data_IF_840859990334
#
_entry.id   IF_840859990334
#
_cell.length_a   1.000
_cell.length_b   1.000
_cell.length_c   1.000
_cell.angle_alpha   90.00
_cell.angle_beta   90.00
_cell.angle_gamma   90.00
#
_symmetry.space_group_name_H-M   'P 1'
#
loop_
_entity.id
_entity.type
_entity.pdbx_description
1 polymer ?
#
# COMPACT_ATOMS: atom_id res chain seq x y z
N UNK A 1 -81.71 -38.59 1.03
CA UNK A 1 -81.15 -37.58 0.36
C UNK A 1 -80.81 -36.50 1.30
N UNK A 2 -79.51 -36.53 2.11
CA UNK A 2 -79.26 -35.10 3.10
C UNK A 2 -78.27 -34.62 2.48
N UNK A 3 -78.13 -33.20 2.87
CA UNK A 3 -77.39 -31.84 2.46
C UNK A 3 -77.86 -31.02 3.66
N UNK A 4 -77.54 -31.15 4.66
CA UNK A 4 -77.96 -29.81 6.04
C UNK A 4 -76.34 -29.09 5.62
N UNK A 5 -77.07 -27.65 5.24
CA UNK A 5 -75.99 -26.98 4.79
C UNK A 5 -75.73 -25.61 6.24
N UNK A 6 -74.73 -25.35 7.06
CA UNK A 6 -73.69 -24.38 7.37
C UNK A 6 -74.64 -23.79 8.73
N UNK A 7 -74.15 -24.01 9.55
CA UNK A 7 -74.31 -23.21 11.11
C UNK A 7 -73.12 -22.83 11.47
N UNK A 8 -72.08 -21.47 11.29
CA UNK A 8 -71.33 -21.52 12.08
C UNK A 8 -71.80 -19.98 13.05
N UNK A 9 -70.98 -20.66 14.56
CA UNK A 9 -70.25 -19.48 15.19
C UNK A 9 -69.08 -20.50 16.16
N UNK A 10 -68.31 -20.30 16.42
CA UNK A 10 -67.77 -19.62 17.80
C UNK A 10 -65.81 -19.32 17.32
N UNK A 11 -65.47 -17.92 17.58
CA UNK A 11 -64.52 -17.39 18.42
C UNK A 11 -63.51 -18.52 19.06
N UNK A 12 -62.45 -18.41 18.23
CA UNK A 12 -60.84 -18.82 19.16
C UNK A 12 -59.76 -17.84 18.76
N UNK A 13 -59.29 -17.14 19.24
CA UNK A 13 -58.19 -16.42 18.97
C UNK A 13 -57.00 -17.08 18.91
N UNK A 14 -55.63 -16.49 18.32
CA UNK A 14 -54.58 -16.80 18.15
C UNK A 14 -54.05 -17.56 16.87
N UNK A 15 -53.45 -16.97 16.04
CA UNK A 15 -51.63 -16.55 16.44
C UNK A 15 -51.18 -15.52 14.81
N UNK A 16 -50.72 -14.59 15.68
CA UNK A 16 -49.78 -13.58 14.95
C UNK A 16 -48.55 -14.71 14.50
N UNK A 17 -48.83 -15.02 13.35
CA UNK A 17 -47.02 -15.35 12.82
C UNK A 17 -46.67 -14.19 12.20
N UNK A 18 -45.52 -13.60 13.68
CA UNK A 18 -44.91 -12.85 12.85
C UNK A 18 -43.22 -13.54 11.96
N UNK A 19 -43.90 -13.11 10.61
CA UNK A 19 -43.05 -13.56 9.89
C UNK A 19 -41.58 -11.96 10.01
N UNK A 20 -40.85 -12.50 10.65
CA UNK A 20 -39.67 -11.70 10.57
C UNK A 20 -38.74 -12.66 9.45
N UNK A 21 -39.09 -11.78 8.31
CA UNK A 21 -38.20 -11.91 7.36
C UNK A 21 -36.71 -11.49 7.46
N UNK A 22 -35.77 -12.40 8.50
CA UNK A 22 -34.31 -11.95 8.91
C UNK A 22 -33.58 -12.09 7.63
N UNK A 23 -33.46 -10.68 6.90
CA UNK A 23 -32.02 -10.62 5.76
C UNK A 23 -30.84 -10.92 6.34
N UNK A 24 -30.58 -12.15 6.43
CA UNK A 24 -29.22 -12.52 6.77
C UNK A 24 -28.60 -12.12 5.55
N UNK A 25 -27.52 -10.99 5.91
CA UNK A 25 -26.54 -10.22 4.85
C UNK A 25 -25.47 -11.29 4.90
N UNK A 26 -25.48 -11.86 3.63
CA UNK A 26 -24.20 -12.64 3.50
C UNK A 26 -23.45 -11.60 3.23
N UNK A 27 -22.54 -11.61 4.12
CA UNK A 27 -20.83 -10.91 4.29
C UNK A 27 -19.85 -11.66 3.40
N UNK A 28 -20.13 -10.99 2.21
CA UNK A 28 -18.94 -11.96 0.82
C UNK A 28 -17.65 -11.16 1.56
N UNK A 29 -16.84 -12.42 2.30
CA UNK A 29 -15.22 -12.08 2.60
C UNK A 29 -14.76 -12.08 0.99
N UNK A 30 -14.57 -10.78 0.87
CA UNK A 30 -13.50 -10.67 -0.10
C UNK A 30 -12.43 -11.38 0.25
N UNK A 31 -11.73 -12.42 -0.51
CA UNK A 31 -11.00 -12.74 0.04
C UNK A 31 -9.49 -11.49 -0.94
N UNK A 32 -8.94 -10.88 -0.45
CA UNK A 32 -7.77 -10.48 -1.28
C UNK A 32 -6.73 -11.27 -1.61
N UNK A 33 -6.71 -11.85 -2.76
CA UNK A 33 -5.52 -12.63 -3.12
C UNK A 33 -4.20 -12.13 -2.28
N UNK A 34 -3.49 -13.36 -1.35
CA UNK A 34 -2.30 -13.03 -0.72
C UNK A 34 -1.95 -12.53 -2.40
N UNK A 35 -0.74 -11.52 -1.94
CA UNK A 35 0.24 -11.71 -3.13
C UNK A 35 1.51 -12.66 -3.02
N UNK A 36 1.46 -13.66 -4.02
CA UNK A 36 2.70 -14.55 -4.36
C UNK A 36 3.77 -14.21 -4.64
N UNK A 37 4.34 -13.00 -4.32
CA UNK A 37 5.62 -12.82 -4.59
C UNK A 37 6.65 -13.64 -3.84
N UNK A 38 8.00 -14.24 -4.64
CA UNK A 38 9.56 -14.88 -4.02
C UNK A 38 9.50 -14.46 -2.47
N UNK A 39 9.60 -15.94 -2.09
CA UNK A 39 9.98 -16.06 -0.63
C UNK A 39 10.86 -14.90 -0.62
N UNK A 40 11.40 -14.17 1.19
CA UNK A 40 12.79 -13.68 1.15
C UNK A 40 13.81 -14.81 1.00
N UNK A 41 13.43 -15.76 1.66
CA UNK A 41 15.13 -16.58 0.96
C UNK A 41 15.61 -16.98 -0.16
N UNK A 42 14.40 -16.59 -1.05
CA UNK A 42 15.29 -16.62 -2.18
C UNK A 42 15.83 -15.00 -3.09
N UNK A 43 14.93 -14.14 -2.46
CA UNK A 43 15.96 -12.57 -2.42
C UNK A 43 16.90 -12.64 -2.22
N UNK A 44 17.20 -13.38 -0.60
CA UNK A 44 18.49 -12.97 0.20
C UNK A 44 19.59 -13.76 -0.61
N UNK A 45 19.19 -15.54 -1.84
CA UNK A 45 19.77 -16.49 -2.26
C UNK A 45 20.62 -15.26 -3.74
N UNK A 46 19.57 -14.65 -3.80
CA UNK A 46 20.19 -13.79 -5.51
C UNK A 46 20.96 -12.32 -4.64
N UNK A 47 20.59 -11.18 -3.77
CA UNK A 47 21.16 -10.51 -3.18
C UNK A 47 22.81 -11.39 -3.07
N UNK A 48 22.89 -12.56 -2.51
CA UNK A 48 24.41 -13.35 -2.04
C UNK A 48 24.92 -13.57 -3.49
N UNK A 49 24.22 -13.67 -3.90
CA UNK A 49 24.94 -13.79 -5.68
C UNK A 49 25.53 -13.13 -6.09
N UNK A 50 24.91 -11.73 -5.96
CA UNK A 50 24.62 -10.71 -7.09
C UNK A 50 25.98 -9.81 -6.66
N UNK A 51 25.70 -9.38 -4.77
CA UNK A 51 27.16 -8.69 -4.36
C UNK A 51 27.39 -9.20 -3.01
N UNK A 52 26.91 -10.13 -2.84
CA UNK A 52 27.33 -10.83 -1.29
C UNK A 52 26.61 -9.92 0.21
N UNK A 53 25.31 -9.69 -0.70
CA UNK A 53 24.49 -9.07 0.13
C UNK A 53 24.55 -7.62 0.38
N UNK A 54 26.06 -7.05 -0.11
CA UNK A 54 26.33 -5.43 -0.14
C UNK A 54 25.44 -4.31 -0.82
N UNK A 55 24.62 -4.06 0.25
CA UNK A 55 24.13 -2.83 -0.29
C UNK A 55 24.48 -1.31 -0.86
N UNK A 56 25.68 -1.08 -0.35
CA UNK A 56 27.13 0.20 -0.39
C UNK A 56 27.93 -0.37 -1.47
N UNK A 57 27.97 -1.43 -2.64
CA UNK A 57 28.85 -2.13 -3.27
C UNK A 57 28.61 -1.14 -4.47
N UNK A 58 30.09 -0.73 -4.97
CA UNK A 58 30.24 -0.01 -6.32
C UNK A 58 32.00 -0.75 -6.59
N UNK A 59 32.20 -1.53 -7.70
CA UNK A 59 32.91 -2.11 -7.86
C UNK A 59 33.68 -1.34 -9.17
N UNK A 60 32.77 -0.77 -9.95
CA UNK A 60 32.99 0.22 -10.95
C UNK A 60 33.01 -0.73 -12.35
N UNK A 61 32.16 -1.80 -12.01
CA UNK A 61 31.57 -2.74 -13.26
C UNK A 61 30.31 -2.02 -14.00
N UNK A 62 29.85 -1.16 -13.58
CA UNK A 62 28.49 0.15 -13.95
C UNK A 62 27.65 -0.78 -13.35
N UNK A 63 27.33 -1.66 -12.42
CA UNK A 63 26.42 -1.80 -11.61
C UNK A 63 26.33 -1.89 -10.02
N UNK A 64 25.85 -1.55 -9.48
CA UNK A 64 25.57 -0.70 -8.52
C UNK A 64 24.85 -1.56 -7.46
N UNK A 65 24.96 -1.61 -5.92
CA UNK A 65 24.18 -2.18 -4.60
C UNK A 65 23.85 -3.59 -5.03
N UNK A 66 22.95 -3.79 -3.99
CA UNK A 66 22.30 -5.45 -3.46
C UNK A 66 22.46 -6.02 -4.69
N UNK A 67 21.55 -5.42 -5.77
CA UNK A 67 20.66 -6.37 -6.63
C UNK A 67 21.64 -6.12 -8.17
N UNK A 68 22.82 -5.24 -7.59
CA UNK A 68 23.83 -4.91 -8.77
C UNK A 68 22.66 -4.10 -10.11
N UNK A 69 21.93 -3.26 -9.60
CA UNK A 69 21.17 -2.72 -10.56
C UNK A 69 22.40 -1.69 -11.57
N UNK A 70 21.73 -1.58 -12.85
CA UNK A 70 22.55 -0.58 -13.88
C UNK A 70 21.83 0.97 -14.33
N UNK A 71 22.59 2.10 -13.98
CA UNK A 71 21.62 3.02 -14.16
C UNK A 71 20.02 3.14 -14.52
N UNK A 72 20.45 3.25 -15.95
CA UNK A 72 19.39 3.14 -16.57
C UNK A 72 17.97 1.80 -15.96
N UNK A 73 18.33 0.96 -15.73
CA UNK A 73 17.52 0.23 -15.07
C UNK A 73 16.78 0.89 -13.81
N UNK A 74 17.66 1.29 -13.04
CA UNK A 74 17.16 1.92 -12.37
C UNK A 74 16.64 3.26 -11.92
N UNK A 75 16.78 3.65 -12.74
CA UNK A 75 16.02 5.08 -13.60
C UNK A 75 14.36 4.41 -14.13
N UNK A 76 14.54 3.13 -14.78
CA UNK A 76 13.76 2.80 -15.37
C UNK A 76 12.28 2.43 -14.36
N UNK A 77 12.76 1.92 -12.92
CA UNK A 77 11.70 1.68 -11.84
C UNK A 77 11.74 3.16 -10.98
N UNK A 78 11.97 4.21 -11.36
CA UNK A 78 11.65 5.19 -11.03
C UNK A 78 13.47 5.54 -9.64
N UNK A 79 14.16 4.64 -9.70
CA UNK A 79 15.13 5.27 -8.78
C UNK A 79 15.57 6.64 -9.42
N UNK A 80 16.51 7.16 -8.33
CA UNK A 80 17.25 8.40 -8.60
C UNK A 80 18.83 8.77 -8.04
N UNK A 81 19.33 8.92 -8.53
CA UNK A 81 21.19 9.08 -8.65
C UNK A 81 21.77 7.73 -8.46
N UNK A 82 22.83 7.15 -8.05
CA UNK A 82 23.58 5.91 -7.95
C UNK A 82 22.49 4.75 -6.78
N UNK A 83 22.53 3.54 -7.09
CA UNK A 83 21.61 2.52 -6.41
C UNK A 83 22.51 2.49 -4.90
N UNK A 84 23.67 2.02 -5.14
CA UNK A 84 24.76 2.20 -3.85
C UNK A 84 24.60 2.85 -2.80
N UNK A 85 24.31 4.39 -3.07
CA UNK A 85 24.17 5.50 -2.09
C UNK A 85 22.99 5.33 -1.76
N UNK A 86 21.68 4.77 -2.34
CA UNK A 86 20.18 4.87 -1.71
C UNK A 86 20.19 3.76 -1.05
N UNK A 87 19.23 4.21 0.24
CA UNK A 87 19.35 3.51 1.09
C UNK A 87 18.66 2.00 0.80
N UNK A 88 18.78 1.14 1.93
CA UNK A 88 18.59 -0.62 1.35
C UNK A 88 17.19 -0.35 1.16
N UNK A 89 16.33 0.10 1.91
CA UNK A 89 15.00 0.24 1.59
C UNK A 89 14.55 0.44 0.50
N UNK A 90 14.94 1.70 -0.29
CA UNK A 90 15.08 2.09 -1.79
C UNK A 90 15.80 0.97 -2.76
N UNK A 91 16.32 0.11 -2.00
CA UNK A 91 17.07 -0.83 -3.40
C UNK A 91 16.26 -2.05 -2.92
N UNK A 92 16.05 -2.31 -1.91
CA UNK A 92 14.73 -3.69 -1.72
C UNK A 92 13.62 -3.22 -2.39
N UNK A 93 12.60 -1.87 -2.26
CA UNK A 93 11.55 -1.66 -3.40
C UNK A 93 12.21 -1.63 -4.65
N UNK A 94 12.74 -1.27 -5.24
CA UNK A 94 13.09 -0.83 -6.45
C UNK A 94 13.34 -2.56 -7.26
N UNK A 95 13.81 -3.03 -6.50
CA UNK A 95 13.78 -4.77 -6.91
C UNK A 95 12.84 -5.51 -7.18
N UNK A 96 12.20 -5.35 -5.66
CA UNK A 96 10.65 -5.94 -5.92
C UNK A 96 9.63 -5.55 -7.02
N UNK A 97 9.56 -3.98 -7.12
CA UNK A 97 9.38 -3.20 -8.04
C UNK A 97 9.85 -3.81 -9.93
N UNK A 98 10.82 -3.75 -10.19
CA UNK A 98 11.27 -4.54 -11.17
C UNK A 98 10.83 -5.76 -11.61
N UNK A 99 11.09 -6.28 -10.43
CA UNK A 99 10.43 -8.28 -10.24
C UNK A 99 9.11 -8.23 -10.75
N UNK A 100 8.54 -7.60 -10.46
CA UNK A 100 6.59 -7.35 -11.02
C UNK A 100 6.80 -6.58 -11.84
N UNK A 101 7.61 -5.67 -12.84
CA UNK A 101 7.42 -5.75 -13.88
C UNK A 101 7.89 -6.53 -14.98
N UNK A 102 8.72 -7.46 -14.65
CA UNK A 102 10.08 -8.13 -15.46
C UNK A 102 9.77 -9.67 -15.21
N UNK A 103 9.88 -10.18 -13.68
CA UNK A 103 10.00 -11.40 -13.86
C UNK A 103 11.62 -11.09 -13.60
N UNK A 104 12.31 -12.34 -13.01
CA UNK A 104 13.48 -12.53 -12.99
C UNK A 104 14.62 -12.25 -14.10
N UNK A 105 13.82 -11.97 -15.30
CA UNK A 105 14.72 -11.80 -16.34
C UNK A 105 16.11 -10.68 -16.13
N UNK A 106 15.73 -9.94 -15.66
CA UNK A 106 17.00 -8.72 -15.42
C UNK A 106 18.26 -8.91 -14.40
N UNK A 107 18.13 -10.71 -13.82
CA UNK A 107 18.90 -10.99 -13.23
C UNK A 107 20.01 -12.16 -13.58
N UNK A 108 21.00 -12.04 -14.42
CA UNK A 108 22.03 -12.76 -14.15
C UNK A 108 21.58 -14.37 -13.25
N UNK A 109 22.26 -13.99 -12.09
CA UNK A 109 22.02 -14.47 -11.17
C UNK A 109 20.69 -15.31 -10.63
N UNK A 110 19.53 -14.88 -10.87
CA UNK A 110 18.77 -15.33 -11.12
C UNK A 110 17.93 -16.66 -12.15
N UNK A 111 18.93 -16.26 -12.98
CA UNK A 111 18.94 -17.84 -14.20
C UNK A 111 19.85 -18.32 -14.41
N UNK A 112 21.25 -18.35 -13.52
CA UNK A 112 22.11 -19.25 -12.67
C UNK A 112 21.61 -20.37 -11.79
N UNK A 113 20.71 -19.75 -10.93
CA UNK A 113 20.31 -20.57 -9.66
C UNK A 113 18.94 -21.05 -9.91
N UNK A 114 18.15 -20.94 -11.60
CA UNK A 114 16.94 -21.72 -12.15
C UNK A 114 15.74 -20.85 -11.14
N UNK A 115 15.31 -19.61 -10.44
CA UNK A 115 14.85 -19.45 -10.49
C UNK A 115 13.19 -18.84 -11.50
N UNK A 116 12.11 -19.46 -11.00
CA UNK A 116 11.34 -19.60 -11.69
C UNK A 116 9.92 -18.31 -11.57
N UNK A 117 9.60 -17.62 -12.64
CA UNK A 117 8.29 -16.81 -11.93
C UNK A 117 7.26 -17.37 -11.14
N UNK A 118 6.36 -16.28 -10.18
CA UNK A 118 5.28 -17.17 -9.89
C UNK A 118 4.04 -15.49 -10.16
N UNK A 119 2.92 -15.90 -10.15
CA UNK A 119 1.54 -15.20 -10.44
C UNK A 119 2.36 -13.22 -10.73
N UNK A 120 2.83 -13.19 -9.52
CA UNK A 120 3.08 -11.51 -9.38
C UNK A 120 4.18 -10.97 -10.57
N UNK A 121 5.15 -11.68 -10.65
CA UNK A 121 5.98 -11.50 -11.83
C UNK A 121 5.00 -10.80 -13.18
N UNK A 122 5.16 -9.81 -13.54
CA UNK A 122 4.79 -8.56 -14.73
C UNK A 122 3.26 -8.52 -14.70
N UNK A 123 3.23 -8.56 -13.43
CA UNK A 123 1.42 -7.93 -12.82
C UNK A 123 1.83 -6.59 -13.06
N UNK A 124 3.10 -5.70 -12.88
CA UNK A 124 3.08 -4.11 -13.14
C UNK A 124 2.90 -3.58 -12.02
N UNK A 125 2.28 -4.46 -10.60
CA UNK A 125 2.10 -3.64 -9.42
C UNK A 125 3.07 -2.49 -8.68
N UNK A 126 3.21 -1.62 -8.41
CA UNK A 126 4.06 -0.81 -7.27
C UNK A 126 4.30 -1.70 -6.24
N UNK A 127 5.01 -1.85 -5.45
CA UNK A 127 4.88 -2.42 -4.10
C UNK A 127 5.02 -0.73 -3.43
N UNK A 128 4.14 -0.92 -1.98
CA UNK A 128 4.75 0.00 -0.70
C UNK A 128 6.51 -0.61 -0.25
N UNK A 129 6.74 0.55 0.74
CA UNK A 129 8.15 0.29 0.99
C UNK A 129 7.98 -0.96 2.63
N UNK A 130 6.74 -0.73 2.78
CA UNK A 130 6.55 -2.00 3.87
C UNK A 130 6.58 -3.54 3.08
N UNK A 131 5.69 -3.37 2.10
CA UNK A 131 5.82 -4.67 1.23
C UNK A 131 7.41 -4.83 0.61
N UNK A 132 8.47 -4.30 0.20
CA UNK A 132 9.71 -4.48 0.10
C UNK A 132 10.18 -4.62 1.29
N UNK A 133 10.13 -4.59 2.52
CA UNK A 133 10.88 -4.99 3.19
C UNK A 133 11.69 -5.89 3.91
N UNK A 134 10.34 -7.07 3.28
CA UNK A 134 10.41 -8.58 3.38
C UNK A 134 11.41 -9.14 3.16
N UNK A 135 11.95 -8.64 1.57
CA UNK A 135 12.72 -8.94 0.29
C UNK A 135 14.21 -8.69 1.13
N UNK A 136 14.51 -7.69 1.69
CA UNK A 136 15.70 -7.16 2.64
C UNK A 136 16.58 -7.75 3.74
N UNK A 137 15.86 -9.37 3.98
CA UNK A 137 15.61 -10.04 5.13
C UNK A 137 15.62 -9.42 6.66
N UNK A 138 15.05 -7.73 6.32
CA UNK A 138 14.92 -7.22 7.28
C UNK A 138 13.02 -7.70 8.12
N UNK A 139 13.63 -8.37 9.49
CA UNK A 139 12.12 -8.17 10.20
C UNK A 139 11.12 -7.14 9.74
N UNK A 140 10.18 -7.80 8.99
CA UNK A 140 9.25 -6.53 9.45
C UNK A 140 9.35 -5.73 10.72
N UNK A 141 9.34 -5.05 11.14
CA UNK A 141 8.95 -4.65 12.85
C UNK A 141 7.46 -4.97 12.90
N UNK A 142 7.27 -5.90 13.73
CA UNK A 142 5.91 -6.01 14.57
C UNK A 142 5.52 -4.29 14.07
N UNK A 143 3.97 -4.43 13.62
CA UNK A 143 3.30 -3.54 13.88
C UNK A 143 2.60 -2.77 15.25
N UNK A 144 3.54 -2.06 15.73
CA UNK A 144 3.56 -1.78 17.53
C UNK A 144 1.93 -1.81 17.60
N UNK A 145 1.15 -2.31 18.31
CA UNK A 145 -0.15 -1.48 19.15
C UNK A 145 -0.34 -0.25 18.89
N UNK A 146 -1.02 0.15 17.72
CA UNK A 146 -1.07 1.60 17.80
C UNK A 146 -0.40 2.57 18.51
N UNK A 147 0.33 3.29 19.04
CA UNK A 147 0.48 3.97 20.44
C UNK A 147 -0.95 5.01 20.22
N UNK A 148 -1.90 5.61 21.11
CA UNK A 148 -3.29 6.64 21.12
C UNK A 148 -2.26 7.66 20.25
N UNK A 149 -2.74 7.90 19.24
CA UNK A 149 -2.14 8.86 18.63
C UNK A 149 -2.36 10.36 19.35
N UNK A 150 -1.41 11.06 19.49
CA UNK A 150 -1.09 12.53 20.04
C UNK A 150 -2.31 13.04 19.51
N UNK A 151 -3.26 13.76 20.37
CA UNK A 151 -4.33 14.53 19.81
C UNK A 151 -3.87 15.27 18.17
N UNK A 152 -5.16 15.48 17.73
CA UNK A 152 -3.88 16.34 16.40
C UNK A 152 -4.07 17.08 16.70
N UNK A 153 -2.88 17.96 16.26
CA UNK A 153 -2.39 19.86 16.37
C UNK A 153 -3.97 20.35 16.43
N UNK A 154 -4.36 20.44 17.53
CA UNK A 154 -5.86 21.40 17.82
C UNK A 154 -5.80 22.65 16.73
N UNK A 155 -5.75 22.51 15.67
CA UNK A 155 -5.54 24.24 14.68
C UNK A 155 -6.60 23.77 13.93
N UNK A 156 -7.36 25.16 13.33
CA UNK A 156 -8.44 25.29 12.48
C UNK A 156 -7.81 24.70 11.29
N UNK A 157 -8.57 24.04 10.67
CA UNK A 157 -8.57 23.32 9.03
C UNK A 157 -7.88 24.51 8.14
N UNK A 158 -6.77 24.01 7.51
CA UNK A 158 -6.29 25.22 6.79
C UNK A 158 -7.28 25.29 5.73
N UNK A 159 -7.46 26.21 4.44
CA UNK A 159 -8.28 26.43 3.61
C UNK A 159 -7.63 25.61 2.12
N UNK A 160 -8.01 24.57 1.36
CA UNK A 160 -7.38 24.54 0.44
C UNK A 160 -6.55 25.66 -0.36
N UNK A 161 -4.96 25.00 -0.65
CA UNK A 161 -4.29 26.30 -1.23
C UNK A 161 -4.36 26.38 -3.07
N UNK A 162 -5.36 25.99 -3.85
CA UNK A 162 -5.36 25.98 -5.14
C UNK A 162 -4.93 25.45 -5.93
N UNK A 163 -3.95 24.81 -5.51
CA UNK A 163 -3.03 23.87 -6.83
C UNK A 163 -2.68 22.31 -6.37
N UNK A 164 -2.84 21.78 -7.17
CA UNK A 164 -2.88 20.31 -7.13
C UNK A 164 -1.19 19.75 -7.14
N UNK A 165 -0.84 19.16 -5.97
CA UNK A 165 0.33 18.92 -5.94
C UNK A 165 0.79 17.44 -6.31
N UNK A 166 1.96 17.22 -7.04
CA UNK A 166 2.29 15.73 -7.72
C UNK A 166 3.90 15.46 -6.81
N UNK A 167 4.68 14.48 -7.41
CA UNK A 167 5.91 13.99 -6.88
C UNK A 167 6.79 15.51 -7.55
N UNK A 168 7.51 15.43 -6.75
CA UNK A 168 8.79 16.90 -7.08
C UNK A 168 8.21 18.48 -6.37
N UNK A 169 7.31 18.48 -6.15
CA UNK A 169 6.27 20.10 -5.66
C UNK A 169 6.92 19.97 -4.04
N UNK A 170 7.48 21.59 -4.36
CA UNK A 170 7.84 21.70 -2.82
C UNK A 170 6.87 22.85 -2.23
N UNK A 171 6.15 22.87 -1.36
CA UNK A 171 5.36 23.97 -1.08
C UNK A 171 4.79 24.01 0.29
N UNK A 172 4.80 25.50 1.19
CA UNK A 172 4.30 25.25 2.69
C UNK A 172 3.43 24.73 2.99
N UNK A 173 1.83 24.40 1.96
CA UNK A 173 1.07 23.65 2.07
C UNK A 173 1.13 21.80 2.13
N UNK A 174 2.21 21.48 1.80
CA UNK A 174 2.77 20.23 1.64
C UNK A 174 3.00 19.95 3.24
N UNK A 175 4.38 20.86 3.60
CA UNK A 175 4.53 20.62 5.11
C UNK A 175 3.47 20.60 6.10
N UNK A 176 2.26 21.41 6.13
CA UNK A 176 0.84 21.40 6.42
C UNK A 176 0.08 20.29 6.42
N UNK A 177 0.19 19.27 4.65
CA UNK A 177 -0.31 17.90 4.88
C UNK A 177 0.29 17.34 5.73
N UNK A 178 1.99 17.36 5.41
CA UNK A 178 2.80 15.72 6.29
C UNK A 178 2.58 16.06 7.30
N UNK A 179 2.46 17.47 8.58
CA UNK A 179 2.51 17.24 9.54
C UNK A 179 1.33 17.01 9.77
N UNK A 180 -0.02 17.06 9.18
CA UNK A 180 -1.26 16.58 9.24
C UNK A 180 -1.48 15.01 9.26
N UNK A 181 -0.83 14.43 8.48
CA UNK A 181 -0.62 13.25 8.12
C UNK A 181 0.06 12.15 9.41
N UNK A 182 0.81 13.15 10.17
CA UNK A 182 1.33 12.67 11.61
C UNK A 182 0.27 11.99 12.81
N UNK A 183 -0.43 12.71 12.91
CA UNK A 183 -2.04 11.96 13.21
C UNK A 183 -2.41 11.08 12.76
N UNK A 184 -2.25 10.29 11.91
CA UNK A 184 -2.41 8.83 11.11
C UNK A 184 -1.37 8.26 11.33
N UNK A 185 -0.11 7.99 12.16
CA UNK A 185 1.30 7.80 12.32
C UNK A 185 1.95 7.68 11.38
N UNK A 186 2.13 8.65 10.30
CA UNK A 186 3.33 8.75 9.16
C UNK A 186 4.36 9.23 9.89
N UNK A 187 4.73 10.03 10.87
CA UNK A 187 5.86 10.39 11.45
C UNK A 187 6.84 11.37 10.45
N UNK A 188 6.18 11.94 10.11
CA UNK A 188 7.13 13.00 8.91
C UNK A 188 7.62 14.47 9.84
N UNK A 189 8.83 14.88 9.67
CA UNK A 189 9.56 16.16 9.89
C UNK A 189 8.84 17.34 9.41
N UNK A 190 8.10 17.06 8.34
CA UNK A 190 7.42 18.65 7.59
C UNK A 190 8.92 19.89 6.44
N UNK A 191 9.04 18.56 6.06
CA UNK A 191 9.95 19.05 4.54
C UNK A 191 9.58 19.80 4.03
N UNK A 192 8.19 20.07 3.82
CA UNK A 192 7.11 20.45 2.74
C UNK A 192 7.83 19.72 1.03
N UNK A 193 8.03 19.02 0.93
CA UNK A 193 8.31 18.22 -0.42
C UNK A 193 7.72 17.63 -0.31
N UNK A 194 6.56 17.07 -1.85
CA UNK A 194 6.57 16.19 -2.31
C UNK A 194 7.23 14.76 -2.95
N UNK A 195 7.50 14.15 -2.06
CA UNK A 195 8.59 12.64 -2.40
C UNK A 195 7.02 11.60 -1.72
N UNK A 196 8.31 10.47 -1.97
CA UNK A 196 7.77 9.19 -1.91
C UNK A 196 7.01 8.90 -0.33
N UNK A 197 7.62 9.06 0.57
CA UNK A 197 6.35 9.55 1.76
C UNK A 197 5.02 10.17 1.56
N UNK A 198 5.10 11.33 1.36
CA UNK A 198 4.02 12.53 1.02
C UNK A 198 3.15 11.02 -0.03
N UNK A 199 3.57 10.74 -1.45
CA UNK A 199 2.78 9.81 -1.84
C UNK A 199 2.50 8.87 -1.75
N UNK A 200 2.92 8.48 -0.70
CA UNK A 200 2.04 6.50 0.27
C UNK A 200 1.17 7.63 0.68
N UNK A 201 1.19 8.34 1.66
CA UNK A 201 0.33 9.19 2.61
C UNK A 201 -0.83 9.97 1.97
N UNK A 202 -0.89 10.42 0.99
CA UNK A 202 -2.00 10.57 -0.24
C UNK A 202 -2.54 9.47 -1.14
N UNK A 203 -2.22 8.25 -1.21
CA UNK A 203 -2.78 7.01 -2.04
C UNK A 203 -3.33 6.22 -0.86
N UNK A 204 -2.84 6.39 0.30
CA UNK A 204 -3.80 5.81 1.42
C UNK A 204 -4.92 6.85 1.82
N UNK A 205 -4.90 7.65 2.34
CA UNK A 205 -5.94 8.33 2.28
C UNK A 205 -7.32 8.36 0.79
N UNK A 206 -6.56 8.40 -0.49
CA UNK A 206 -7.48 8.40 -1.47
C UNK A 206 -8.13 7.16 -1.38
N UNK A 207 -8.07 5.83 -1.40
CA UNK A 207 -8.21 4.70 -1.14
C UNK A 207 -9.28 4.60 -0.26
N UNK A 208 -9.35 4.68 1.19
CA UNK A 208 -9.94 4.81 2.53
C UNK A 208 -11.09 5.78 2.22
N UNK A 209 -10.72 6.49 1.34
CA UNK A 209 -12.06 7.71 1.32
C UNK A 209 -12.08 7.91 -0.29
N UNK A 210 -12.76 6.80 -1.13
CA UNK A 210 -13.22 6.52 -2.13
C UNK A 210 -12.68 7.36 -2.85
N UNK A 211 -11.59 7.99 -3.13
CA UNK A 211 -11.10 9.33 -4.13
C UNK A 211 -10.08 8.61 -5.05
N UNK A 212 -10.19 8.76 -6.29
CA UNK A 212 -8.87 8.18 -7.93
C UNK A 212 -7.75 7.98 -7.21
N UNK A 213 -7.02 6.59 -7.36
CA UNK A 213 -6.06 6.70 -6.74
C UNK A 213 -4.96 7.32 -7.49
N UNK A 214 -4.77 8.50 -7.57
CA UNK A 214 -3.92 9.36 -8.59
C UNK A 214 -2.44 9.67 -8.24
N UNK A 215 -1.83 9.07 -7.05
CA UNK A 215 -1.53 9.93 -6.14
C UNK A 215 -0.59 11.39 -6.16
N UNK A 216 -1.84 12.03 -6.46
CA UNK A 216 -1.84 13.76 -6.54
C UNK A 216 -2.78 14.25 -5.32
N UNK A 217 -1.99 14.96 -4.95
CA UNK A 217 -2.70 16.01 -3.65
C UNK A 217 -3.53 17.01 -4.09
N UNK A 218 -4.44 16.65 -4.20
CA UNK A 218 -5.97 17.58 -5.06
C UNK A 218 -6.69 17.70 -3.77
N UNK A 219 -7.88 18.90 -3.98
CA UNK A 219 -8.29 19.46 -3.31
C UNK A 219 -9.46 18.27 -2.52
N UNK A 220 -9.98 17.28 -3.37
CA UNK A 220 -10.85 15.88 -2.11
C UNK A 220 -9.33 15.54 -1.04
N UNK A 221 -8.78 15.44 -1.46
CA UNK A 221 -7.71 14.64 -0.57
C UNK A 221 -7.03 15.74 0.71
N UNK A 222 -6.68 16.75 0.16
CA UNK A 222 -6.55 17.53 1.07
C UNK A 222 -8.31 17.98 2.10
N UNK A 223 -9.13 17.42 1.76
CA UNK A 223 -10.34 17.80 2.36
C UNK A 223 -10.56 16.30 3.52
N UNK A 224 -9.90 15.12 2.83
CA UNK A 224 -10.06 14.15 3.70
C UNK A 224 -9.10 14.12 4.36
N UNK A 225 -8.04 14.48 4.33
CA UNK A 225 -6.76 14.37 5.51
C UNK A 225 -7.35 14.84 6.82
N UNK A 226 -8.41 15.88 6.80
CA UNK A 226 -9.18 16.66 8.17
C UNK A 226 -10.81 16.17 8.81
N UNK A 227 -11.19 15.98 7.34
CA UNK A 227 -12.81 15.18 7.68
C UNK A 227 -13.14 13.74 7.15
N UNK A 228 -12.27 13.01 6.58
CA UNK A 228 -12.07 12.05 5.97
C UNK A 228 -12.36 11.07 7.04
N UNK A 229 -12.29 9.54 6.50
CA UNK A 229 -11.69 8.18 6.92
C UNK A 229 -10.32 7.96 7.43
N UNK A 230 -9.76 8.01 8.33
CA UNK A 230 -8.35 8.36 8.75
C UNK A 230 -8.02 6.71 7.93
N UNK A 231 -6.56 6.84 7.62
CA UNK A 231 -6.09 5.64 6.53
C UNK A 231 -5.06 4.49 6.98
N UNK A 232 -5.20 5.23 9.08
CA UNK A 232 -4.62 4.15 9.66
C UNK A 232 -5.18 4.96 11.06
#
# INVERSE_FOLDING_TARGET
MTKLRRGGVTRGVARLLLLAVGVLGFQIAVSTPASADPSAGLWAKLRMCESSGRYDINTGNGYYGAYQFNLATWQSVGGSGRPDQASPAEQDFRALYLYRMRGWQPWECAGMLGFSNDRDARTKRTPSYHESAYIGGRPLPPVPPAPKPPAPPGGPKPAWPGVVYAYGDCAPALKAFQLRMNAFGYGFSGTGCYYEKTKTAVLDLQRVNAINDSGRLGPKTWKAAWEGKPPR
#
